data_IF_378707524264
#
_entry.id   IF_378707524264
#
_cell.length_a   1.000
_cell.length_b   1.000
_cell.length_c   1.000
_cell.angle_alpha   90.00
_cell.angle_beta   90.00
_cell.angle_gamma   90.00
#
_symmetry.space_group_name_H-M   'P 1'
#
loop_
_entity.id
_entity.type
_entity.pdbx_description
1 polymer ?
#
# COMPACT_ATOMS: atom_id res chain seq x y z
N UNK A 1 -39.78 -2.94 -25.44
CA UNK A 1 -39.74 -4.17 -25.45
C UNK A 1 -38.81 -4.03 -23.84
N UNK A 2 -39.36 -4.79 -22.70
CA UNK A 2 -39.04 -5.13 -21.50
C UNK A 2 -37.62 -5.96 -21.89
N UNK A 3 -36.62 -5.96 -21.47
CA UNK A 3 -35.30 -6.76 -21.64
C UNK A 3 -35.26 -7.22 -20.01
N UNK A 4 -34.91 -8.75 -19.91
CA UNK A 4 -34.59 -9.26 -18.39
C UNK A 4 -33.08 -8.40 -18.20
N UNK A 5 -32.94 -7.86 -17.13
CA UNK A 5 -31.32 -7.49 -17.31
C UNK A 5 -30.48 -8.39 -15.95
N UNK A 6 -29.30 -8.40 -16.57
CA UNK A 6 -28.51 -9.85 -15.93
C UNK A 6 -27.10 -8.39 -15.17
N UNK A 7 -26.52 -9.07 -14.31
CA UNK A 7 -24.86 -8.52 -13.94
C UNK A 7 -24.10 -9.69 -13.51
N UNK A 8 -22.81 -9.56 -13.43
CA UNK A 8 -21.85 -10.47 -13.14
C UNK A 8 -20.91 -9.43 -11.73
N UNK A 9 -20.08 -10.10 -11.42
CA UNK A 9 -19.73 -9.73 -10.16
C UNK A 9 -17.85 -10.54 -10.30
N UNK A 10 -16.94 -9.89 -10.53
CA UNK A 10 -15.76 -10.89 -10.82
C UNK A 10 -14.57 -10.23 -9.65
N UNK A 11 -13.88 -10.98 -9.71
CA UNK A 11 -12.57 -10.73 -8.12
C UNK A 11 -11.38 -10.80 -9.03
N UNK A 12 -10.38 -9.83 -9.30
CA UNK A 12 -9.48 -10.06 -9.41
C UNK A 12 -8.31 -10.09 -7.97
N UNK A 13 -7.04 -10.82 -8.59
CA UNK A 13 -6.26 -10.84 -7.70
C UNK A 13 -5.24 -9.84 -7.77
N UNK A 14 -4.49 -9.14 -6.81
CA UNK A 14 -3.81 -7.78 -6.58
C UNK A 14 -2.37 -8.15 -5.65
N UNK A 15 -1.47 -7.55 -5.69
CA UNK A 15 -0.33 -7.28 -4.76
C UNK A 15 -0.30 -5.40 -4.96
N UNK A 16 -0.02 -6.07 -3.43
CA UNK A 16 0.48 -4.02 -2.54
C UNK A 16 1.65 -3.95 -2.85
N UNK A 17 2.27 -2.84 -3.86
CA UNK A 17 4.01 -1.78 -3.53
C UNK A 17 3.82 -1.00 -3.16
N UNK A 18 5.00 -0.32 -2.88
CA UNK A 18 4.93 1.16 -2.39
C UNK A 18 5.30 1.86 -3.39
N UNK A 19 4.29 3.44 -3.22
CA UNK A 19 4.80 4.48 -4.31
C UNK A 19 4.96 5.28 -3.84
N UNK A 20 5.10 6.57 -4.46
CA UNK A 20 4.98 8.40 -4.32
C UNK A 20 3.99 8.73 -5.36
N UNK A 21 2.98 9.57 -4.50
CA UNK A 21 2.50 10.69 -5.62
C UNK A 21 2.86 12.20 -5.25
N UNK A 22 3.10 12.54 -6.70
CA UNK A 22 3.22 13.76 -6.33
C UNK A 22 1.74 14.69 -6.49
N UNK A 23 1.46 15.07 -5.59
CA UNK A 23 -0.06 16.27 -5.86
C UNK A 23 0.43 17.22 -4.64
N UNK A 24 0.74 18.67 -4.79
CA UNK A 24 1.25 19.74 -4.40
C UNK A 24 2.29 19.25 -3.35
N UNK A 25 2.58 18.53 -2.84
CA UNK A 25 3.25 17.74 -1.78
C UNK A 25 3.98 16.21 -2.43
N UNK A 26 5.07 15.38 -1.78
CA UNK A 26 5.16 13.71 -2.20
C UNK A 26 4.23 12.83 -1.03
N UNK A 27 3.09 12.18 -1.77
CA UNK A 27 2.84 11.37 -0.67
C UNK A 27 2.96 10.48 -0.74
N UNK A 28 3.40 9.61 0.34
CA UNK A 28 3.43 7.80 -0.07
C UNK A 28 2.21 7.21 0.48
N UNK A 29 2.44 6.00 -0.25
CA UNK A 29 1.16 5.29 -0.22
C UNK A 29 1.47 3.89 -0.61
N UNK A 30 0.85 2.78 -0.57
CA UNK A 30 0.61 1.67 -1.30
C UNK A 30 -0.51 1.69 -2.52
N UNK A 31 0.00 1.12 -3.35
CA UNK A 31 -0.73 0.72 -4.56
C UNK A 31 -1.06 -0.25 -4.75
N UNK A 32 -2.31 -0.77 -5.47
CA UNK A 32 -2.75 -2.07 -5.53
C UNK A 32 -2.34 -2.41 -7.65
N UNK A 33 -1.51 -3.41 -7.53
CA UNK A 33 -1.92 -3.93 -8.80
C UNK A 33 -2.25 -5.32 -9.54
N UNK A 34 -2.90 -4.98 -9.88
CA UNK A 34 -3.78 -6.15 -10.43
C UNK A 34 -3.61 -6.88 -11.21
N UNK A 35 -4.22 -8.48 -11.43
CA UNK A 35 -4.15 -9.25 -12.34
C UNK A 35 -4.35 -8.87 -13.64
N UNK A 36 -4.92 -7.90 -14.00
CA UNK A 36 -5.49 -7.79 -15.22
C UNK A 36 -4.76 -6.19 -15.63
N UNK A 37 -3.57 -5.99 -15.22
CA UNK A 37 -2.87 -4.82 -15.68
C UNK A 37 -3.60 -3.78 -15.22
N UNK A 38 -4.47 -3.43 -14.28
CA UNK A 38 -4.86 -2.17 -13.35
C UNK A 38 -4.15 -1.60 -12.22
N UNK A 39 -4.29 -0.47 -12.02
CA UNK A 39 -3.36 -0.21 -10.78
C UNK A 39 -4.56 0.68 -9.97
N UNK A 40 -4.03 0.87 -8.65
CA UNK A 40 -5.21 1.72 -7.48
C UNK A 40 -4.28 2.25 -7.15
N UNK A 41 -3.70 3.47 -7.53
CA UNK A 41 -2.60 4.51 -6.56
C UNK A 41 -2.97 5.57 -6.77
N UNK A 42 -4.61 6.04 -5.69
CA UNK A 42 -5.61 6.88 -5.60
C UNK A 42 -6.50 7.22 -6.77
N UNK A 43 -5.72 6.75 -8.15
CA UNK A 43 -7.14 6.62 -9.07
C UNK A 43 -7.03 5.42 -9.03
N UNK A 44 -8.40 4.71 -9.99
CA UNK A 44 -8.57 3.35 -10.50
C UNK A 44 -7.99 3.20 -12.21
N UNK A 45 -6.49 2.70 -12.61
CA UNK A 45 -6.57 2.65 -14.13
C UNK A 45 -5.89 1.95 -14.05
N UNK A 46 -5.87 1.68 -15.57
CA UNK A 46 -5.30 0.56 -16.61
C UNK A 46 -3.74 1.38 -16.52
N UNK A 47 -2.93 0.04 -17.27
CA UNK A 47 -1.51 0.07 -17.10
C UNK A 47 -0.92 1.13 -18.32
N UNK A 48 -1.89 1.93 -19.49
CA UNK A 48 -1.37 2.92 -20.58
C UNK A 48 -1.76 3.94 -19.55
N UNK A 49 -2.48 4.04 -18.35
CA UNK A 49 -2.82 5.43 -17.93
C UNK A 49 -1.43 5.90 -16.76
N UNK A 50 -1.18 4.39 -16.33
CA UNK A 50 -0.41 4.76 -15.16
C UNK A 50 1.27 4.79 -16.09
N UNK A 51 1.32 4.63 -16.84
CA UNK A 51 2.63 5.03 -17.72
C UNK A 51 2.51 6.76 -17.90
N UNK A 52 1.33 6.95 -18.44
CA UNK A 52 1.60 8.63 -18.57
C UNK A 52 1.56 8.95 -17.35
N UNK A 53 0.68 8.84 -15.94
CA UNK A 53 1.39 9.24 -14.59
C UNK A 53 2.52 9.61 -14.50
N UNK A 54 2.86 8.15 -14.59
CA UNK A 54 4.86 8.29 -14.00
C UNK A 54 5.26 9.31 -15.14
N UNK A 55 5.12 9.45 -16.51
CA UNK A 55 5.65 10.58 -17.47
C UNK A 55 5.15 12.33 -16.89
N UNK A 56 4.14 12.61 -16.78
CA UNK A 56 3.78 13.73 -16.00
C UNK A 56 4.04 14.31 -15.00
N UNK A 57 4.88 12.73 -13.81
CA UNK A 57 4.99 13.21 -12.59
C UNK A 57 3.90 13.55 -11.90
N UNK A 58 3.07 12.60 -12.00
CA UNK A 58 1.98 12.67 -10.88
C UNK A 58 2.72 11.53 -9.99
N UNK A 59 2.59 10.33 -10.58
CA UNK A 59 3.77 9.32 -9.94
C UNK A 59 4.94 9.45 -9.79
N UNK A 60 5.96 9.28 -9.43
CA UNK A 60 7.21 9.56 -8.55
C UNK A 60 7.94 8.59 -8.40
N UNK A 61 9.51 8.57 -8.76
CA UNK A 61 9.96 7.53 -8.34
C UNK A 61 11.66 8.30 -7.50
N UNK A 62 11.17 9.31 -7.17
CA UNK A 62 11.94 9.98 -6.04
C UNK A 62 11.83 11.41 -5.59
N UNK A 63 12.13 11.48 -3.98
CA UNK A 63 12.10 13.11 -3.73
C UNK A 63 13.12 13.74 -3.34
N UNK A 64 13.04 15.12 -4.04
CA UNK A 64 14.41 15.90 -3.79
C UNK A 64 14.70 15.99 -2.40
N UNK A 65 15.86 16.05 -2.17
CA UNK A 65 16.70 16.69 -1.17
C UNK A 65 15.81 18.12 -0.58
N UNK A 66 15.73 18.03 0.70
CA UNK A 66 15.05 18.93 0.89
C UNK A 66 13.13 19.17 1.00
N UNK A 67 12.90 18.45 0.51
CA UNK A 67 11.63 18.34 0.25
C UNK A 67 10.35 17.89 1.37
N UNK A 68 9.14 17.66 1.64
CA UNK A 68 8.70 16.44 2.43
C UNK A 68 8.46 15.33 1.73
N UNK A 69 8.01 14.46 2.77
CA UNK A 69 6.54 13.15 2.15
C UNK A 69 6.11 13.14 3.41
N UNK A 70 5.13 12.98 3.14
CA UNK A 70 3.56 13.20 3.52
C UNK A 70 3.14 11.21 3.43
N UNK A 71 3.26 10.59 4.37
CA UNK A 71 2.51 9.16 5.23
C UNK A 71 1.03 9.66 5.48
N UNK A 72 0.07 9.21 4.82
CA UNK A 72 -0.67 9.60 5.69
C UNK A 72 -1.66 8.54 6.76
N UNK A 73 -2.30 8.98 7.78
CA UNK A 73 -2.00 8.64 9.17
C UNK A 73 -1.23 8.57 10.07
N UNK A 74 0.07 8.89 9.81
CA UNK A 74 1.64 8.04 10.34
C UNK A 74 1.98 9.70 10.65
N UNK A 75 2.23 10.38 9.48
CA UNK A 75 2.92 11.38 9.92
C UNK A 75 3.79 12.79 8.54
N UNK A 76 4.32 13.14 8.63
CA UNK A 76 5.06 14.22 7.74
C UNK A 76 6.88 14.36 8.26
N UNK A 77 7.67 14.21 7.15
CA UNK A 77 8.50 15.14 7.71
C UNK A 77 9.36 15.76 6.21
N UNK A 78 10.52 16.60 6.50
CA UNK A 78 11.44 16.90 5.41
C UNK A 78 12.56 15.61 5.51
N UNK A 79 13.11 15.44 4.33
CA UNK A 79 14.02 14.51 3.95
C UNK A 79 15.64 14.98 3.27
N UNK A 80 16.50 14.44 3.49
CA UNK A 80 17.66 14.54 2.73
C UNK A 80 18.23 13.82 2.41
N UNK A 81 19.44 13.12 1.49
CA UNK A 81 20.07 11.95 1.34
C UNK A 81 19.27 10.94 0.51
N UNK A 82 18.41 10.98 -0.10
CA UNK A 82 17.50 10.51 -1.07
C UNK A 82 18.69 9.16 -1.72
N UNK A 83 18.37 8.07 -1.39
CA UNK A 83 18.67 7.25 -2.47
C UNK A 83 17.24 5.83 -2.77
N UNK A 84 16.89 6.50 -4.23
CA UNK A 84 16.09 5.56 -4.90
C UNK A 84 15.98 4.59 -5.43
N UNK A 85 15.34 3.66 -5.48
CA UNK A 85 16.16 2.19 -6.29
C UNK A 85 15.55 1.84 -8.05
N UNK A 86 15.00 3.32 -8.50
CA UNK A 86 13.94 3.10 -10.06
C UNK A 86 14.30 4.47 -10.28
N UNK A 87 14.63 4.57 -11.46
CA UNK A 87 14.44 6.20 -12.17
C UNK A 87 12.76 5.33 -12.71
N UNK A 88 12.30 5.67 -13.26
CA UNK A 88 10.77 6.10 -13.81
C UNK A 88 10.66 4.97 -15.03
N UNK A 89 11.34 4.57 -16.02
CA UNK A 89 11.44 3.39 -16.62
C UNK A 89 11.30 2.18 -15.77
N UNK A 90 12.44 2.18 -15.11
CA UNK A 90 12.70 0.94 -14.06
C UNK A 90 11.69 0.30 -13.12
N UNK A 91 11.13 1.37 -12.58
CA UNK A 91 9.73 1.28 -11.97
C UNK A 91 8.22 1.02 -12.85
N UNK A 92 8.34 1.37 -14.08
CA UNK A 92 7.40 0.62 -14.75
C UNK A 92 7.98 -0.08 -15.39
N UNK A 93 9.03 -0.82 -15.27
CA UNK A 93 9.20 -2.41 -15.28
C UNK A 93 9.18 -3.39 -14.37
N UNK A 94 8.76 -2.83 -12.82
CA UNK A 94 8.71 -3.58 -11.63
C UNK A 94 7.81 -3.47 -12.09
N UNK A 95 6.86 -2.55 -12.30
CA UNK A 95 5.24 -2.56 -11.93
C UNK A 95 4.62 -4.01 -12.81
N UNK A 96 4.85 -3.66 -13.77
CA UNK A 96 5.06 -4.82 -14.74
C UNK A 96 5.25 -6.00 -14.60
N UNK A 97 6.23 -6.43 -13.95
CA UNK A 97 6.95 -7.48 -13.09
C UNK A 97 6.07 -8.13 -12.29
N UNK A 98 5.18 -7.05 -11.51
CA UNK A 98 4.25 -7.78 -10.36
C UNK A 98 2.91 -8.49 -11.10
N UNK A 99 2.48 -7.85 -12.48
CA UNK A 99 1.27 -7.74 -13.30
C UNK A 99 2.02 -9.54 -13.70
N UNK A 100 2.79 -9.92 -14.11
CA UNK A 100 3.52 -10.55 -14.71
C UNK A 100 3.47 -12.35 -13.87
N UNK A 101 4.25 -11.79 -12.84
CA UNK A 101 3.55 -12.28 -11.55
C UNK A 101 2.42 -13.52 -11.21
N UNK A 102 1.80 -12.80 -11.34
CA UNK A 102 -0.10 -12.90 -11.10
C UNK A 102 -0.70 -13.46 -12.44
N UNK A 103 -0.08 -12.86 -13.59
CA UNK A 103 -0.84 -13.43 -14.76
C UNK A 103 0.53 -13.09 -16.01
N UNK A 104 1.78 -14.34 -15.84
CA UNK A 104 2.52 -14.98 -16.94
C UNK A 104 2.39 -14.75 -18.21
N UNK A 105 1.10 -14.96 -18.79
CA UNK A 105 0.68 -14.94 -20.40
C UNK A 105 0.43 -13.37 -20.81
N UNK A 106 -0.28 -12.50 -19.83
CA UNK A 106 -0.10 -10.98 -20.14
C UNK A 106 -1.74 -11.19 -20.79
N UNK A 107 -2.68 -12.09 -20.72
CA UNK A 107 -3.83 -11.99 -21.28
C UNK A 107 -5.08 -11.43 -20.44
N UNK A 108 -6.01 -10.99 -21.24
CA UNK A 108 -6.97 -10.26 -20.74
C UNK A 108 -7.15 -8.37 -20.04
N UNK A 109 -6.09 -8.58 -20.05
CA UNK A 109 -5.47 -6.94 -19.51
C UNK A 109 -6.14 -6.22 -20.02
N UNK A 110 -6.55 -4.96 -19.08
CA UNK A 110 -7.91 -3.77 -19.07
C UNK A 110 -6.92 -3.31 -19.88
N UNK A 111 -7.90 -2.35 -20.93
CA UNK A 111 -7.83 -1.53 -21.56
C UNK A 111 -9.06 -0.31 -21.40
N UNK A 112 -9.07 0.77 -20.68
CA UNK A 112 -9.69 1.80 -20.52
C UNK A 112 -10.89 2.48 -21.59
N UNK A 113 -11.64 2.10 -21.69
CA UNK A 113 -12.54 2.49 -22.76
C UNK A 113 -13.38 3.89 -22.46
N UNK A 114 -13.94 5.06 -22.58
CA UNK A 114 -14.43 5.85 -21.87
C UNK A 114 -15.98 5.29 -22.30
N UNK A 115 -16.63 5.42 -21.35
CA UNK A 115 -17.97 5.46 -20.75
C UNK A 115 -18.46 6.82 -20.43
N UNK A 116 -19.75 6.72 -21.72
CA UNK A 116 -20.77 8.15 -21.11
C UNK A 116 -22.05 7.90 -20.95
N UNK A 117 -22.82 8.53 -20.07
CA UNK A 117 -23.84 8.26 -19.69
C UNK A 117 -24.75 9.53 -19.83
N UNK A 118 -25.97 9.63 -20.41
CA UNK A 118 -26.25 10.44 -20.79
C UNK A 118 -25.30 12.28 -20.95
N UNK A 119 -24.14 11.95 -21.81
CA UNK A 119 -23.36 13.19 -22.17
C UNK A 119 -22.29 13.22 -20.91
N UNK A 120 -22.43 12.06 -19.74
CA UNK A 120 -21.21 12.62 -18.97
C UNK A 120 -20.53 11.33 -18.99
N UNK A 121 -18.78 11.45 -18.75
CA UNK A 121 -18.19 10.68 -18.72
C UNK A 121 -18.34 9.88 -17.20
N UNK A 122 -18.54 8.43 -17.50
CA UNK A 122 -18.31 7.52 -16.05
C UNK A 122 -17.20 6.90 -15.79
N UNK A 123 -16.32 7.40 -15.03
CA UNK A 123 -15.04 6.74 -14.55
C UNK A 123 -15.38 5.61 -13.77
N UNK A 124 -14.31 4.61 -13.59
CA UNK A 124 -13.97 3.72 -12.65
C UNK A 124 -13.48 4.20 -11.27
N UNK A 125 -14.16 3.62 -10.25
CA UNK A 125 -13.74 3.84 -9.09
C UNK A 125 -13.31 2.04 -8.61
N UNK A 126 -12.28 1.94 -7.74
CA UNK A 126 -11.91 1.13 -7.13
C UNK A 126 -10.60 0.66 -5.94
N UNK A 127 -11.06 -0.06 -4.79
CA UNK A 127 -9.83 0.14 -3.71
C UNK A 127 -9.63 -1.33 -3.53
N UNK A 128 -8.56 -1.77 -3.39
CA UNK A 128 -8.50 -3.19 -3.19
C UNK A 128 -8.94 -3.64 -1.21
N UNK A 129 -9.70 -4.95 -1.41
CA UNK A 129 -9.79 -5.82 -0.36
C UNK A 129 -8.56 -6.27 0.43
N UNK A 130 -7.90 -6.00 1.07
CA UNK A 130 -6.69 -6.57 2.29
C UNK A 130 -7.66 -8.34 2.73
N UNK A 131 -6.64 -9.15 2.22
CA UNK A 131 -6.59 -10.06 2.96
C UNK A 131 -5.54 -11.58 3.14
N UNK A 132 -6.13 -11.99 4.26
CA UNK A 132 -5.10 -13.01 4.14
C UNK A 132 -5.83 -14.88 3.73
N UNK A 133 -4.82 -15.80 3.60
CA UNK A 133 -5.44 -17.28 2.95
C UNK A 133 -5.76 -17.76 4.67
N UNK A 134 -6.82 -18.35 4.65
CA UNK A 134 -7.00 -19.18 6.13
C UNK A 134 -6.27 -20.40 6.05
N UNK A 135 -4.56 -20.79 6.17
CA UNK A 135 -4.00 -21.98 6.24
C UNK A 135 -4.45 -23.14 7.04
N UNK A 136 -5.31 -23.30 8.20
CA UNK A 136 -6.32 -23.83 9.27
C UNK A 136 -6.86 -24.79 8.17
N UNK A 137 -7.42 -24.40 7.37
CA UNK A 137 -8.07 -25.55 6.11
C UNK A 137 -7.49 -25.58 4.88
N UNK A 138 -6.49 -26.43 4.56
CA UNK A 138 -5.77 -26.70 3.48
C UNK A 138 -6.55 -27.59 2.83
N UNK A 139 -7.30 -28.05 2.75
CA UNK A 139 -8.07 -29.26 2.31
C UNK A 139 -9.61 -28.65 0.71
N UNK A 140 -9.36 -27.25 0.90
CA UNK A 140 -10.08 -26.63 0.13
C UNK A 140 -9.64 -25.88 -1.70
N UNK A 141 -10.38 -26.39 -2.67
CA UNK A 141 -9.99 -25.95 -3.53
C UNK A 141 -9.96 -24.62 -3.54
N UNK A 142 -10.72 -23.85 -2.94
CA UNK A 142 -10.71 -22.46 -2.96
C UNK A 142 -10.85 -22.30 -1.48
N UNK A 143 -9.56 -21.70 -0.73
CA UNK A 143 -9.36 -21.64 0.75
C UNK A 143 -9.97 -20.01 0.84
N UNK A 144 -10.19 -20.39 2.07
CA UNK A 144 -11.47 -19.02 2.68
C UNK A 144 -10.32 -17.90 2.64
N UNK A 145 -10.34 -16.63 2.15
CA UNK A 145 -10.08 -15.47 2.32
C UNK A 145 -10.52 -14.72 3.63
N UNK A 146 -9.55 -14.32 4.53
CA UNK A 146 -9.89 -13.09 5.97
C UNK A 146 -9.42 -12.15 5.54
N UNK A 147 -10.38 -10.85 5.42
CA UNK A 147 -10.53 -9.39 5.38
C UNK A 147 -9.18 -9.15 5.98
N UNK A 148 -8.85 -7.86 5.87
CA UNK A 148 -7.96 -7.31 7.13
C UNK A 148 -8.00 -5.74 6.91
N UNK A 149 -7.49 -5.12 7.68
CA UNK A 149 -6.82 -3.81 6.84
C UNK A 149 -5.65 -3.32 7.73
N UNK A 150 -4.66 -2.83 7.04
CA UNK A 150 -3.34 -1.80 7.52
C UNK A 150 -3.36 -0.48 7.59
N UNK A 151 -2.06 -0.28 8.18
CA UNK A 151 -1.84 0.69 8.37
C UNK A 151 -0.22 0.89 8.43
N UNK A 152 0.54 2.28 8.18
CA UNK A 152 1.76 2.31 8.17
C UNK A 152 2.40 2.77 9.74
N UNK A 153 3.69 2.05 9.98
CA UNK A 153 4.45 2.14 10.95
C UNK A 153 5.85 2.32 10.50
N UNK A 154 6.35 2.83 11.75
CA UNK A 154 7.98 2.38 11.51
C UNK A 154 8.63 0.86 12.56
N UNK A 155 9.43 0.35 11.93
CA UNK A 155 9.87 -1.10 12.50
C UNK A 155 11.84 -0.77 12.42
N UNK A 156 12.00 -0.92 13.94
CA UNK A 156 13.14 -0.54 14.08
C UNK A 156 14.29 -1.93 13.93
N UNK A 157 14.95 -2.21 12.91
CA UNK A 157 16.19 -2.51 13.50
C UNK A 157 17.59 -2.66 12.62
N UNK A 158 18.34 -2.76 13.93
CA UNK A 158 20.31 -2.58 13.79
C UNK A 158 20.52 -1.18 13.99
N UNK A 159 19.29 -0.78 14.33
CA UNK A 159 19.27 1.21 14.39
C UNK A 159 19.16 1.97 12.94
N UNK A 160 18.08 1.28 12.30
CA UNK A 160 17.26 1.56 10.95
C UNK A 160 16.16 1.66 11.23
N UNK A 161 15.35 2.35 10.89
CA UNK A 161 13.64 2.84 10.50
C UNK A 161 12.90 2.32 9.34
N UNK A 162 12.53 1.30 9.35
CA UNK A 162 11.91 0.27 8.02
C UNK A 162 10.14 1.35 8.01
N UNK A 163 9.86 1.79 7.34
CA UNK A 163 8.53 1.98 7.13
C UNK A 163 8.00 0.99 6.24
N UNK A 164 7.02 0.21 7.55
CA UNK A 164 6.38 -1.31 7.36
C UNK A 164 4.97 -0.66 7.35
N UNK A 165 4.36 -1.99 6.45
CA UNK A 165 2.60 -1.95 6.78
C UNK A 165 2.51 -2.89 7.51
N UNK A 166 2.04 -2.42 8.63
CA UNK A 166 0.92 -3.69 9.79
C UNK A 166 -0.44 -3.63 9.34
N UNK A 167 -0.28 -5.33 9.24
CA UNK A 167 -1.94 -5.81 8.62
C UNK A 167 -2.55 -6.90 9.76
N UNK A 168 -3.55 -6.20 9.98
CA UNK A 168 -4.57 -6.83 10.91
C UNK A 168 -5.65 -6.89 10.18
N UNK A 169 -5.97 -8.66 10.64
CA UNK A 169 -6.75 -9.66 9.98
C UNK A 169 -7.83 -10.13 11.20
N UNK A 170 -9.05 -10.43 10.58
CA UNK A 170 -10.14 -10.74 11.11
C UNK A 170 -9.92 -11.60 12.49
N UNK A 171 -9.12 -12.68 12.28
CA UNK A 171 -8.79 -13.55 13.18
C UNK A 171 -7.81 -13.00 14.70
N UNK A 172 -7.49 -12.20 14.16
CA UNK A 172 -6.37 -11.44 15.34
C UNK A 172 -5.05 -11.32 14.71
N UNK A 173 -4.46 -11.59 14.02
CA UNK A 173 -3.63 -12.18 13.05
C UNK A 173 -3.09 -10.74 12.60
N UNK A 174 -1.60 -10.23 13.31
CA UNK A 174 -1.00 -9.57 12.53
C UNK A 174 0.19 -9.58 11.78
N UNK A 175 0.37 -8.64 10.76
CA UNK A 175 1.65 -9.32 10.20
C UNK A 175 2.32 -7.83 9.74
N UNK A 176 3.82 -8.30 10.22
CA UNK A 176 4.67 -7.02 9.71
C UNK A 176 4.78 -7.09 8.51
N UNK A 177 4.83 -6.25 7.06
CA UNK A 177 5.51 -6.47 6.15
C UNK A 177 6.20 -5.03 5.71
N UNK A 178 7.73 -5.23 5.05
CA UNK A 178 8.41 -3.89 4.48
C UNK A 178 9.88 -3.95 5.13
N UNK A 179 10.04 -4.86 6.32
CA UNK A 179 11.06 -5.16 6.64
C UNK A 179 12.12 -6.27 6.36
N UNK A 180 11.90 -7.24 5.72
CA UNK A 180 12.57 -8.31 5.38
C UNK A 180 11.48 -9.43 5.51
N UNK A 181 11.81 -10.47 5.95
CA UNK A 181 11.30 -11.29 6.51
C UNK A 181 9.73 -10.59 6.94
N UNK A 182 8.51 -11.42 6.51
CA UNK A 182 7.20 -11.10 7.41
C UNK A 182 7.32 -11.66 8.60
N UNK A 183 6.80 -10.44 9.52
CA UNK A 183 6.86 -10.75 11.33
C UNK A 183 5.24 -11.30 11.43
N UNK A 184 4.85 -12.41 11.70
CA UNK A 184 3.36 -12.73 12.38
C UNK A 184 3.52 -12.55 14.06
N UNK A 185 1.96 -11.74 14.00
CA UNK A 185 1.92 -11.15 15.53
C UNK A 185 1.07 -11.44 15.66
N UNK A 186 0.31 -10.98 17.63
CA UNK A 186 -0.60 -10.89 18.00
C UNK A 186 -0.66 -9.45 18.66
N UNK A 187 -1.77 -9.22 18.89
CA UNK A 187 -1.83 -7.87 19.98
C UNK A 187 -0.70 -7.61 21.05
N UNK A 188 -0.93 -8.73 21.82
CA UNK A 188 0.37 -8.68 22.99
C UNK A 188 1.75 -8.28 22.52
N UNK A 189 1.98 -9.45 21.72
CA UNK A 189 3.22 -9.06 21.49
C UNK A 189 3.36 -7.84 20.10
N UNK A 190 2.67 -7.17 19.37
CA UNK A 190 2.26 -5.69 19.06
C UNK A 190 2.90 -4.93 20.57
N UNK A 191 2.11 -4.62 21.00
CA UNK A 191 1.86 -3.56 22.24
C UNK A 191 3.32 -4.22 23.11
N UNK A 192 3.83 -5.36 23.39
CA UNK A 192 5.51 -5.41 23.73
C UNK A 192 6.42 -4.84 22.43
N UNK A 193 6.23 -5.05 21.70
CA UNK A 193 7.21 -4.33 20.51
C UNK A 193 7.30 -2.53 20.50
N UNK A 194 5.66 -2.42 20.68
CA UNK A 194 5.78 -1.29 21.38
C UNK A 194 6.28 -0.48 22.30
N UNK A 195 6.37 -1.04 23.19
CA UNK A 195 6.72 -0.91 24.71
C UNK A 195 8.65 -0.95 24.58
N UNK A 196 8.85 -1.72 23.99
CA UNK A 196 10.04 -1.91 23.73
C UNK A 196 11.19 -0.76 22.65
N UNK A 197 10.09 -0.39 22.30
CA UNK A 197 10.35 0.85 20.83
C UNK A 197 10.88 0.29 19.36
N UNK A 198 10.79 -0.86 19.48
CA UNK A 198 11.03 -1.75 18.08
C UNK A 198 9.81 -1.45 17.08
N UNK A 199 8.56 -1.29 17.76
CA UNK A 199 7.85 -0.20 16.72
C UNK A 199 7.51 0.66 17.02
N UNK A 200 7.19 1.69 15.93
CA UNK A 200 6.66 3.29 16.22
C UNK A 200 6.77 3.98 15.32
N UNK A 201 5.79 5.16 15.88
CA UNK A 201 5.12 6.54 14.93
C UNK A 201 5.93 7.31 14.38
N UNK A 202 7.05 7.60 15.39
CA UNK A 202 8.34 8.82 15.29
C UNK A 202 9.07 8.43 15.27
N UNK A 203 10.26 9.11 14.65
CA UNK A 203 11.88 9.21 13.84
C UNK A 203 12.39 10.38 14.58
N UNK A 204 13.85 9.84 15.24
CA UNK A 204 14.44 11.00 15.70
C UNK A 204 15.02 12.25 14.26
N UNK A 205 15.32 13.24 14.60
CA UNK A 205 16.02 13.99 13.22
C UNK A 205 17.45 13.07 13.10
N UNK A 206 18.02 12.87 11.98
CA UNK A 206 19.19 12.60 11.54
C UNK A 206 18.81 10.41 11.44
N UNK A 207 17.53 10.30 11.76
CA UNK A 207 17.49 9.04 11.38
C UNK A 207 17.54 8.59 10.25
N UNK A 208 17.75 7.00 9.72
CA UNK A 208 17.65 6.51 8.22
C UNK A 208 16.41 5.96 8.26
N UNK A 209 15.72 6.04 7.27
CA UNK A 209 14.42 5.56 7.01
C UNK A 209 14.74 4.21 5.79
N UNK A 210 14.02 3.64 5.67
CA UNK A 210 13.96 2.80 4.57
C UNK A 210 12.80 2.17 4.03
N UNK A 211 12.45 2.42 3.15
CA UNK A 211 11.45 1.74 2.44
C UNK A 211 11.59 0.72 1.85
N UNK A 212 11.07 -0.28 1.81
CA UNK A 212 11.57 -1.65 1.34
C UNK A 212 10.81 -1.86 -0.73
N UNK A 213 11.69 -2.19 -1.21
CA UNK A 213 11.31 -2.05 -2.57
C UNK A 213 10.65 -0.54 -3.25
N UNK A 214 12.01 0.51 -2.42
CA UNK A 214 11.38 1.64 -3.02
C UNK A 214 12.58 2.48 -2.91
N UNK A 215 13.57 2.78 -1.88
CA UNK A 215 14.13 3.63 -1.78
C UNK A 215 14.61 3.95 0.07
N UNK A 216 15.59 4.92 0.32
CA UNK A 216 15.85 5.31 1.45
C UNK A 216 16.46 6.69 1.73
N UNK A 217 16.45 7.21 2.77
CA UNK A 217 16.39 8.44 2.99
C UNK A 217 17.02 8.67 4.53
N UNK A 218 17.36 10.34 4.76
CA UNK A 218 17.35 11.03 6.42
C UNK A 218 16.65 11.74 6.62
N UNK A 219 15.80 11.36 7.88
CA UNK A 219 14.87 12.66 8.49
C UNK A 219 15.91 13.89 8.76
N UNK A 220 15.52 15.12 8.37
CA UNK A 220 15.74 16.33 8.67
C UNK A 220 15.37 17.11 9.85
N UNK A 221 13.66 17.07 9.47
CA UNK A 221 12.72 17.62 10.59
C UNK A 221 11.44 17.12 10.15
N UNK A 222 10.58 16.79 11.39
CA UNK A 222 9.19 16.56 11.21
C UNK A 222 8.40 17.70 11.48
N UNK A 223 7.78 17.60 10.78
CA UNK A 223 6.61 18.52 10.42
C UNK A 223 5.29 18.13 11.90
N UNK A 224 5.00 16.98 11.57
CA UNK A 224 4.15 16.25 12.59
C UNK A 224 4.02 14.88 12.69
N UNK A 225 4.10 14.14 13.19
CA UNK A 225 3.27 12.82 13.62
C UNK A 225 2.33 12.64 14.41
N UNK A 226 1.63 11.02 13.91
CA UNK A 226 0.41 10.88 15.08
C UNK A 226 0.91 10.01 16.32
N UNK A 227 0.79 9.97 17.23
CA UNK A 227 0.85 9.56 18.69
C UNK A 227 1.09 7.77 18.17
N UNK A 228 1.79 6.88 19.20
CA UNK A 228 1.34 5.50 18.42
C UNK A 228 0.36 5.04 19.03
N UNK A 229 0.04 5.15 20.44
CA UNK A 229 -1.12 5.24 21.32
C UNK A 229 -2.70 5.41 20.50
N UNK A 230 -2.68 6.58 19.88
CA UNK A 230 -3.67 6.92 19.01
C UNK A 230 -3.98 6.04 17.54
N UNK A 231 -2.83 5.63 17.20
CA UNK A 231 -3.06 4.76 15.54
C UNK A 231 -3.28 3.15 16.96
N UNK A 232 -2.95 3.09 17.47
CA UNK A 232 -3.42 1.60 18.55
C UNK A 232 -4.54 1.42 18.85
N UNK A 233 -5.06 2.70 19.54
CA UNK A 233 -6.73 2.54 19.12
C UNK A 233 -7.48 2.35 17.91
N UNK A 234 -7.02 3.22 17.31
CA UNK A 234 -7.82 3.45 15.49
C UNK A 234 -7.66 1.61 15.19
N UNK A 235 -6.20 0.90 15.70
CA UNK A 235 -6.03 -0.33 15.48
C UNK A 235 -7.18 -1.41 15.88
N UNK A 236 -7.66 -0.75 17.22
CA UNK A 236 -8.38 -1.69 17.42
C UNK A 236 -9.70 -1.30 17.26
N UNK A 237 -10.09 -0.09 16.95
CA UNK A 237 -11.34 0.07 16.09
C UNK A 237 -11.12 -0.47 14.82
N UNK A 238 -10.65 -0.44 14.26
CA UNK A 238 -10.31 -1.47 13.06
C UNK A 238 -10.87 -2.87 12.67
N UNK A 239 -10.43 -3.39 14.10
CA UNK A 239 -10.36 -4.97 14.91
C UNK A 239 -12.02 -4.91 14.70
N UNK A 240 -12.52 -4.47 15.41
CA UNK A 240 -14.00 -3.88 16.09
C UNK A 240 -14.88 -4.26 14.83
N UNK A 241 -14.68 -2.77 13.63
CA UNK A 241 -15.61 -3.17 12.30
C UNK A 241 -14.80 -4.22 11.47
N UNK A 242 -14.26 -4.85 11.30
CA UNK A 242 -14.03 -6.13 10.56
C UNK A 242 -14.59 -7.32 11.37
N UNK A 243 -15.54 -6.91 12.54
CA UNK A 243 -15.88 -7.58 13.33
C UNK A 243 -17.42 -7.60 12.77
N UNK A 244 -17.70 -6.29 12.54
CA UNK A 244 -19.15 -5.87 12.45
C UNK A 244 -19.72 -5.63 13.92
N UNK A 245 -18.77 -4.88 14.41
CA UNK A 245 -19.13 -4.29 16.26
C UNK A 245 -18.80 -2.40 14.90
#
# INVERSE_FOLDING_TARGET
>A
MSRTLVYRTTTLQGVKTPGIIHNGGYHFTHFDVYEDGRIADWNFEDFEHFIKDVQKGWVVTNIPDGEEISCFNLGSWKIDKGQWYYTPKEYLEFIKSLVLELNPNWTNIYTYQERKVNGVTVGESGTGTLYKIDTVNVDHFFPTKIKGENRSLFYVFEGKYYLVQLLLFKDKTILIHGCGEEKVLDFERLRALIDEGIVCSTIPNGAKVIIENLGEFTIVEEFYSNEIEEIFVELEDDYRQLNGE
#
